data_IF_529964204385
#
_entry.id   IF_529964204385
#
_cell.length_a   1.000
_cell.length_b   1.000
_cell.length_c   1.000
_cell.angle_alpha   90.00
_cell.angle_beta   90.00
_cell.angle_gamma   90.00
#
_symmetry.space_group_name_H-M   'P 1'
#
loop_
_entity.id
_entity.type
_entity.pdbx_description
1 polymer ?
#
# COMPACT_ATOMS: atom_id res chain seq x y z
N UNK A 1 47.53 -10.50 -22.88
CA UNK A 1 46.79 -10.93 -24.09
C UNK A 1 45.10 -11.83 -23.44
N UNK A 2 45.49 -12.95 -22.78
CA UNK A 2 44.48 -13.80 -22.12
C UNK A 2 43.10 -12.97 -21.25
N UNK A 3 43.77 -12.03 -20.47
CA UNK A 3 43.25 -10.98 -19.52
C UNK A 3 42.06 -10.29 -20.20
N UNK A 4 42.46 -9.85 -21.80
CA UNK A 4 41.77 -9.05 -22.40
C UNK A 4 40.57 -9.57 -23.15
N UNK A 5 40.92 -11.06 -23.01
CA UNK A 5 40.02 -12.35 -23.97
C UNK A 5 38.89 -12.55 -23.42
N UNK A 6 39.16 -12.41 -21.86
CA UNK A 6 38.33 -12.72 -20.62
C UNK A 6 37.54 -11.81 -20.30
N UNK A 7 37.90 -10.75 -20.52
CA UNK A 7 36.88 -9.56 -20.47
C UNK A 7 35.87 -9.41 -21.37
N UNK A 8 36.04 -9.77 -22.88
CA UNK A 8 35.43 -9.38 -24.17
C UNK A 8 33.97 -10.72 -23.81
N UNK A 9 34.93 -12.09 -23.33
CA UNK A 9 33.70 -13.37 -23.53
C UNK A 9 32.63 -12.54 -22.60
N UNK A 10 32.79 -12.15 -21.57
CA UNK A 10 32.12 -11.44 -20.50
C UNK A 10 31.15 -10.61 -20.49
N UNK A 11 31.87 -9.54 -21.27
CA UNK A 11 30.83 -8.68 -21.62
C UNK A 11 29.71 -9.11 -23.31
N UNK A 12 30.39 -9.88 -23.96
CA UNK A 12 29.49 -10.56 -24.86
C UNK A 12 28.21 -11.19 -24.31
N UNK A 13 28.73 -12.40 -23.29
CA UNK A 13 27.62 -13.45 -22.45
C UNK A 13 26.57 -12.27 -21.54
N UNK A 14 27.07 -11.02 -21.11
CA UNK A 14 25.86 -10.45 -20.29
C UNK A 14 25.50 -9.61 -21.65
N UNK A 15 25.73 -9.11 -22.70
CA UNK A 15 25.01 -8.85 -24.10
C UNK A 15 23.70 -9.60 -24.36
N UNK A 16 24.44 -10.65 -24.47
CA UNK A 16 23.73 -11.74 -24.94
C UNK A 16 22.25 -12.70 -24.03
N UNK A 17 23.05 -12.48 -22.76
CA UNK A 17 21.36 -13.06 -21.81
C UNK A 17 21.02 -11.91 -21.82
N UNK A 18 21.25 -10.98 -22.01
CA UNK A 18 20.19 -9.17 -21.68
C UNK A 18 18.85 -9.34 -22.95
N UNK A 19 19.70 -9.41 -23.95
CA UNK A 19 19.12 -9.92 -25.31
C UNK A 19 17.96 -10.46 -25.56
N UNK A 20 18.54 -11.97 -25.06
CA UNK A 20 17.71 -13.19 -24.81
C UNK A 20 16.63 -12.77 -23.87
N UNK A 21 16.60 -12.34 -22.56
CA UNK A 21 15.62 -11.95 -22.03
C UNK A 21 14.12 -11.51 -22.38
N UNK A 22 14.90 -10.29 -22.78
CA UNK A 22 14.18 -9.11 -23.69
C UNK A 22 13.85 -10.22 -24.67
N UNK A 23 14.24 -10.47 -25.88
CA UNK A 23 13.72 -11.60 -26.79
C UNK A 23 12.31 -12.59 -26.32
N UNK A 24 12.20 -13.02 -24.91
CA UNK A 24 11.81 -13.62 -24.11
C UNK A 24 10.79 -13.01 -23.95
N UNK A 25 10.31 -11.98 -22.96
CA UNK A 25 9.78 -11.72 -22.78
C UNK A 25 8.62 -10.76 -23.53
N UNK A 26 9.25 -10.31 -24.68
CA UNK A 26 8.69 -9.70 -25.94
C UNK A 26 7.49 -11.57 -26.53
N UNK A 27 8.43 -12.27 -26.25
CA UNK A 27 7.44 -13.73 -26.84
C UNK A 27 6.15 -13.77 -25.67
N UNK A 28 6.45 -13.90 -24.89
CA UNK A 28 5.28 -14.29 -23.63
C UNK A 28 4.45 -12.96 -23.50
N UNK A 29 4.77 -11.78 -23.84
CA UNK A 29 3.45 -10.96 -23.62
C UNK A 29 2.84 -11.18 -24.96
N UNK A 30 3.37 -11.50 -26.57
CA UNK A 30 2.21 -11.66 -27.79
C UNK A 30 1.81 -13.24 -27.73
N UNK A 31 2.31 -14.03 -26.40
CA UNK A 31 2.05 -15.72 -26.51
C UNK A 31 0.46 -15.04 -25.36
N UNK A 32 0.61 -13.98 -24.49
CA UNK A 32 -0.52 -13.68 -23.56
C UNK A 32 -2.05 -13.01 -24.62
N UNK A 33 -1.15 -11.81 -25.33
CA UNK A 33 -2.10 -11.31 -26.11
C UNK A 33 -2.47 -12.39 -27.16
N UNK A 34 -2.35 -12.77 -27.81
CA UNK A 34 -2.49 -14.00 -28.97
C UNK A 34 -3.82 -14.76 -27.83
N UNK A 35 -3.86 -15.34 -26.98
CA UNK A 35 -4.54 -16.39 -25.85
C UNK A 35 -5.40 -15.50 -25.10
N UNK A 36 -5.25 -14.58 -25.20
CA UNK A 36 -6.14 -13.80 -24.02
C UNK A 36 -7.38 -12.76 -25.29
N UNK A 37 -6.90 -12.43 -26.89
CA UNK A 37 -7.52 -11.58 -27.21
C UNK A 37 -8.03 -12.50 -28.67
N UNK A 38 -7.43 -13.96 -28.87
CA UNK A 38 -7.95 -14.21 -30.41
C UNK A 38 -8.70 -15.64 -29.92
N UNK A 39 -7.91 -16.40 -28.50
CA UNK A 39 -8.81 -17.68 -27.96
C UNK A 39 -9.23 -17.31 -27.37
N UNK A 40 -9.42 -16.49 -26.45
CA UNK A 40 -10.78 -16.38 -25.48
C UNK A 40 -11.82 -15.40 -25.88
N UNK A 41 -11.33 -14.69 -26.69
CA UNK A 41 -12.10 -13.74 -27.14
C UNK A 41 -12.11 -12.52 -26.22
N UNK A 42 -11.37 -12.04 -25.27
CA UNK A 42 -11.41 -11.27 -24.40
C UNK A 42 -11.32 -9.45 -24.66
N UNK A 43 -12.10 -8.85 -24.24
CA UNK A 43 -12.75 -7.68 -25.01
C UNK A 43 -11.06 -6.70 -23.92
N UNK A 44 -10.62 -5.45 -24.66
CA UNK A 44 -9.71 -5.66 -23.61
C UNK A 44 -10.73 -3.59 -23.71
N UNK A 45 -11.40 -4.09 -22.51
CA UNK A 45 -12.08 -2.58 -22.03
C UNK A 45 -11.37 -2.22 -20.52
N UNK A 46 -10.71 -2.84 -20.07
CA UNK A 46 -9.79 -2.34 -18.70
C UNK A 46 -8.87 -1.30 -19.12
N UNK A 47 -9.01 -0.31 -18.84
CA UNK A 47 -7.82 1.11 -19.02
C UNK A 47 -7.43 1.40 -17.58
N UNK A 48 -6.51 2.14 -17.04
CA UNK A 48 -6.20 2.78 -16.15
C UNK A 48 -7.26 3.95 -15.45
N UNK A 49 -7.99 4.41 -16.34
CA UNK A 49 -8.77 5.46 -16.16
C UNK A 49 -10.25 5.07 -16.24
N UNK A 50 -10.73 4.32 -16.76
CA UNK A 50 -11.41 3.55 -16.55
C UNK A 50 -12.00 2.78 -15.17
N UNK A 51 -11.18 2.13 -14.59
CA UNK A 51 -10.69 1.84 -13.48
C UNK A 51 -10.71 2.66 -12.21
N UNK A 52 -10.31 3.72 -12.67
CA UNK A 52 -10.18 5.12 -11.99
C UNK A 52 -12.02 5.64 -11.63
N UNK A 53 -12.24 5.98 -12.68
CA UNK A 53 -13.93 6.50 -13.02
C UNK A 53 -14.66 5.12 -12.06
N UNK A 54 -14.50 4.21 -12.56
CA UNK A 54 -15.70 3.19 -11.80
C UNK A 54 -15.28 2.74 -10.33
N UNK A 55 -14.10 2.92 -9.86
CA UNK A 55 -13.29 2.92 -8.27
C UNK A 55 -14.07 3.92 -7.52
N UNK A 56 -14.05 5.18 -8.28
CA UNK A 56 -14.62 6.58 -7.46
C UNK A 56 -16.04 6.67 -7.44
N UNK A 57 -16.37 6.10 -8.46
CA UNK A 57 -18.28 5.46 -8.63
C UNK A 57 -18.32 4.58 -7.54
N UNK A 58 -18.25 3.28 -7.52
CA UNK A 58 -18.54 2.14 -6.30
C UNK A 58 -18.26 3.05 -5.20
N UNK A 59 -16.68 3.82 -4.87
CA UNK A 59 -16.88 4.46 -3.36
C UNK A 59 -17.75 5.50 -2.94
N UNK A 60 -17.55 6.04 -4.13
CA UNK A 60 -18.99 6.89 -3.29
C UNK A 60 -20.30 6.77 -2.98
N UNK A 61 -20.58 5.65 -3.60
CA UNK A 61 -22.33 5.16 -3.98
C UNK A 61 -22.40 3.79 -2.27
N UNK A 62 -21.50 3.35 -2.29
CA UNK A 62 -21.25 2.70 -1.05
C UNK A 62 -20.58 3.21 0.44
N UNK A 63 -19.89 4.54 0.21
CA UNK A 63 -19.52 5.43 1.52
C UNK A 63 -20.83 6.42 1.91
N UNK A 64 -21.36 6.85 0.64
CA UNK A 64 -22.27 7.89 0.78
C UNK A 64 -21.74 9.45 0.87
N UNK A 65 -22.16 9.24 2.69
CA UNK A 65 -22.28 10.84 3.33
C UNK A 65 -21.17 10.75 4.75
N UNK A 66 -20.60 9.77 4.75
CA UNK A 66 -19.77 8.59 5.66
C UNK A 66 -18.58 9.23 5.73
N UNK A 67 -17.73 9.32 7.29
CA UNK A 67 -16.83 9.72 7.13
C UNK A 67 -15.53 7.97 7.01
N UNK A 68 -14.52 8.34 6.33
CA UNK A 68 -13.46 6.91 6.35
C UNK A 68 -12.31 7.86 6.94
N UNK A 69 -11.68 7.09 7.63
CA UNK A 69 -10.03 7.40 8.20
C UNK A 69 -9.70 6.47 7.54
N UNK A 70 -8.12 6.84 7.20
CA UNK A 70 -6.84 6.11 6.32
C UNK A 70 -6.07 5.88 7.06
N UNK A 71 -4.86 4.92 7.21
CA UNK A 71 -3.78 4.67 8.07
C UNK A 71 -2.99 4.98 6.46
N UNK A 72 -1.95 5.92 6.74
CA UNK A 72 -0.86 6.63 5.47
C UNK A 72 1.01 5.74 5.94
N UNK A 73 1.02 5.07 5.38
CA UNK A 73 2.58 4.61 5.03
C UNK A 73 3.49 5.67 4.60
N UNK A 74 3.42 6.51 3.73
CA UNK A 74 4.29 7.04 2.68
C UNK A 74 4.25 6.19 1.44
N UNK A 75 3.85 5.14 1.23
CA UNK A 75 3.94 3.99 0.45
C UNK A 75 2.95 4.74 -0.95
N UNK A 76 3.39 4.14 -2.27
CA UNK A 76 2.63 4.13 -3.04
C UNK A 76 1.03 3.78 -2.84
N UNK A 77 0.92 2.44 -2.57
CA UNK A 77 -0.45 2.32 -2.63
C UNK A 77 -1.37 2.82 -1.63
N UNK A 78 -0.96 3.26 -0.25
CA UNK A 78 -1.73 3.96 0.22
C UNK A 78 -2.11 5.33 0.14
N UNK A 79 -0.96 5.75 -0.78
CA UNK A 79 -1.18 7.02 -1.97
C UNK A 79 -2.34 7.14 -2.20
N UNK A 80 -2.46 5.77 -3.70
CA UNK A 80 -3.47 5.94 -4.53
C UNK A 80 -4.57 5.52 -3.58
N UNK A 81 -4.71 4.81 -2.66
CA UNK A 81 -6.08 4.77 -1.77
C UNK A 81 -6.54 6.38 -1.49
N UNK A 82 -5.40 6.75 -0.68
CA UNK A 82 -6.07 8.40 -0.25
C UNK A 82 -6.48 8.79 -1.73
N UNK A 83 -6.03 8.76 -2.73
CA UNK A 83 -6.72 9.55 -3.93
C UNK A 83 -7.73 9.05 -4.39
N UNK A 84 -7.43 8.03 -4.27
CA UNK A 84 -9.15 7.55 -4.66
C UNK A 84 -10.13 8.05 -4.04
N UNK A 85 -9.95 7.81 -2.54
CA UNK A 85 -10.83 7.76 -1.81
C UNK A 85 -11.44 9.74 -1.36
N UNK A 86 -10.16 10.03 -1.83
CA UNK A 86 -10.46 11.78 -1.77
C UNK A 86 -11.05 12.26 -2.78
N UNK A 87 -11.07 11.67 -4.04
CA UNK A 87 -11.89 11.95 -5.33
C UNK A 87 -13.51 11.23 -5.12
N UNK A 88 -13.26 10.66 -4.33
CA UNK A 88 -14.45 10.07 -3.81
C UNK A 88 -15.94 10.71 -2.54
N UNK A 89 -15.03 10.86 -1.35
CA UNK A 89 -15.72 11.95 -0.72
C UNK A 89 -15.02 13.23 -0.11
N UNK A 90 -14.36 13.56 -0.97
CA UNK A 90 -13.44 15.18 -0.42
C UNK A 90 -13.06 15.15 1.19
N UNK A 91 -13.25 16.02 1.49
CA UNK A 91 -12.94 15.74 3.03
C UNK A 91 -13.43 15.23 4.00
N UNK A 92 -14.62 14.61 4.03
CA UNK A 92 -14.83 12.95 4.67
C UNK A 92 -14.01 11.99 4.79
N UNK A 93 -12.72 12.11 4.34
CA UNK A 93 -11.70 11.32 4.49
C UNK A 93 -10.84 12.09 5.28
N UNK A 94 -10.39 11.24 6.33
CA UNK A 94 -9.40 11.91 7.08
C UNK A 94 -8.09 10.38 7.20
N UNK A 95 -6.94 11.30 6.65
CA UNK A 95 -5.55 10.60 6.82
C UNK A 95 -4.93 10.63 8.00
N UNK A 96 -4.45 9.50 8.53
CA UNK A 96 -3.27 9.85 9.78
C UNK A 96 -2.33 9.03 9.35
N UNK A 97 -1.14 10.20 9.60
CA UNK A 97 0.40 9.59 9.27
C UNK A 97 0.68 9.10 10.85
N UNK A 98 1.45 7.99 10.68
CA UNK A 98 1.95 8.01 12.00
C UNK A 98 3.46 8.00 12.43
N UNK A 99 4.36 8.80 12.84
CA UNK A 99 5.58 8.79 12.75
C UNK A 99 5.95 7.81 14.20
N UNK A 100 6.65 6.80 13.74
CA UNK A 100 7.12 5.62 14.21
C UNK A 100 8.22 5.45 15.09
N UNK A 101 9.47 7.33 14.88
CA UNK A 101 10.70 7.11 14.98
C UNK A 101 11.56 5.96 14.17
N UNK A 102 11.20 5.25 13.36
CA UNK A 102 12.11 4.03 12.50
C UNK A 102 12.06 4.40 11.11
N UNK A 103 11.53 5.75 10.60
CA UNK A 103 11.30 6.35 9.33
C UNK A 103 12.73 6.95 8.72
N UNK A 104 12.95 6.51 7.22
CA UNK A 104 13.92 7.77 7.03
C UNK A 104 14.11 8.95 7.88
N UNK A 105 15.16 9.76 7.81
CA UNK A 105 15.84 11.40 7.97
C UNK A 105 14.85 11.91 6.79
N UNK A 106 13.93 12.85 8.03
CA UNK A 106 12.95 14.17 7.22
C UNK A 106 11.85 13.03 6.34
N UNK A 107 11.54 11.83 6.52
CA UNK A 107 11.30 11.31 5.24
C UNK A 107 9.19 11.69 6.27
N UNK A 108 9.11 12.00 7.52
CA UNK A 108 8.18 12.37 7.97
C UNK A 108 7.45 13.48 7.28
N UNK A 109 8.38 14.78 7.51
CA UNK A 109 7.73 16.11 7.33
C UNK A 109 7.92 15.73 5.89
N UNK A 110 8.66 15.30 4.82
CA UNK A 110 8.84 15.20 3.84
C UNK A 110 6.98 15.40 2.97
N UNK A 111 6.81 13.88 3.48
CA UNK A 111 5.59 12.98 3.17
C UNK A 111 4.47 14.06 3.33
N UNK A 112 4.62 14.69 4.78
CA UNK A 112 3.10 15.56 4.89
C UNK A 112 3.65 16.54 4.38
N UNK A 113 4.27 16.93 3.71
CA UNK A 113 3.86 18.31 2.94
C UNK A 113 3.61 18.01 1.29
N UNK A 114 3.86 16.74 1.04
CA UNK A 114 3.65 16.41 -0.28
C UNK A 114 2.12 15.69 -0.45
N UNK A 115 1.67 15.48 1.08
CA UNK A 115 0.10 14.89 1.38
C UNK A 115 -0.98 16.23 0.87
N UNK A 116 -0.05 17.52 1.85
CA UNK A 116 -0.94 18.45 2.10
C UNK A 116 -0.77 19.49 0.30
N UNK A 117 -0.14 19.32 -0.22
CA UNK A 117 -0.15 19.39 -1.78
C UNK A 117 -1.46 19.08 -2.20
N UNK A 118 -1.46 17.78 -2.22
CA UNK A 118 -2.60 17.18 -2.51
C UNK A 118 -4.22 17.34 -2.30
N UNK A 119 -4.00 18.50 -1.36
CA UNK A 119 -5.38 19.05 -0.37
C UNK A 119 -6.43 17.66 0.27
N UNK A 120 -5.38 16.63 1.11
CA UNK A 120 -5.86 15.70 1.64
C UNK A 120 -5.85 16.42 3.14
N UNK A 121 -6.80 15.78 3.60
CA UNK A 121 -7.12 16.10 5.52
C UNK A 121 -6.19 15.11 5.68
N UNK A 122 -5.09 15.66 6.26
CA UNK A 122 -4.03 14.76 6.56
C UNK A 122 -3.73 15.10 8.24
N UNK A 123 -3.67 14.18 9.34
CA UNK A 123 -3.16 14.37 10.90
C UNK A 123 -1.63 13.80 10.72
N UNK A 124 -0.69 14.45 11.01
CA UNK A 124 0.59 14.02 11.13
C UNK A 124 0.78 13.56 12.31
N UNK A 125 1.40 12.57 12.96
CA UNK A 125 1.07 12.00 14.57
C UNK A 125 2.44 11.76 14.98
N UNK A 126 3.34 12.38 15.83
CA UNK A 126 4.61 11.52 16.31
C UNK A 126 4.33 10.25 17.45
N UNK A 127 4.72 9.69 17.49
CA UNK A 127 4.92 8.49 18.48
C UNK A 127 5.90 7.60 18.71
N UNK A 128 7.13 8.36 18.26
CA UNK A 128 8.63 7.85 18.35
C UNK A 128 9.31 7.60 19.61
N UNK A 129 8.47 8.28 20.56
CA UNK A 129 9.01 7.77 21.83
C UNK A 129 8.50 6.40 22.52
N UNK A 130 7.50 6.64 22.04
CA UNK A 130 6.19 5.14 22.83
C UNK A 130 6.79 4.25 21.62
N UNK A 131 7.42 3.91 20.66
CA UNK A 131 8.27 2.77 19.95
C UNK A 131 8.98 2.90 20.54
N UNK A 132 10.51 3.61 20.80
CA UNK A 132 11.39 3.29 21.05
C UNK A 132 11.61 2.94 22.76
N UNK A 133 10.69 3.39 23.37
CA UNK A 133 10.43 2.59 24.88
C UNK A 133 10.33 1.21 24.99
N UNK A 134 9.33 0.97 23.94
CA UNK A 134 8.22 -0.30 24.18
C UNK A 134 9.79 -1.13 22.99
N UNK A 135 10.43 -0.80 22.02
CA UNK A 135 11.56 -1.18 21.57
C UNK A 135 12.20 -2.15 22.34
N UNK A 136 13.08 -1.09 23.48
CA UNK A 136 14.06 -0.84 24.22
C UNK A 136 14.48 -2.56 25.02
N UNK A 137 15.67 -2.80 24.58
CA UNK A 137 16.12 -4.41 25.35
C UNK A 137 16.05 -5.55 24.06
N UNK A 138 14.88 -5.25 23.46
CA UNK A 138 14.32 -6.26 22.21
C UNK A 138 15.48 -6.27 21.17
N UNK A 139 15.55 -7.30 21.26
CA UNK A 139 16.86 -7.81 19.80
C UNK A 139 16.26 -8.91 19.03
N UNK A 140 15.06 -9.80 19.55
CA UNK A 140 14.34 -10.75 18.40
C UNK A 140 13.77 -9.95 17.16
N UNK A 141 13.69 -10.31 16.26
CA UNK A 141 13.23 -9.92 15.25
C UNK A 141 11.78 -9.59 15.25
N UNK A 142 11.38 -11.03 15.19
CA UNK A 142 9.87 -11.59 15.58
C UNK A 142 8.84 -10.89 16.39
N UNK A 143 9.73 -10.61 17.63
CA UNK A 143 9.61 -9.98 18.79
C UNK A 143 9.11 -8.15 18.39
N UNK A 144 10.17 -7.91 18.09
CA UNK A 144 10.20 -6.52 17.03
C UNK A 144 9.22 -5.87 16.13
N UNK A 145 8.81 -7.15 15.34
CA UNK A 145 7.57 -6.92 14.12
C UNK A 145 6.18 -6.93 14.77
N UNK A 146 6.07 -7.66 15.86
CA UNK A 146 4.76 -7.44 17.08
C UNK A 146 5.08 -6.64 17.97
N UNK A 147 5.84 -5.90 18.40
CA UNK A 147 5.66 -4.49 19.32
C UNK A 147 5.21 -3.86 17.67
N UNK A 148 6.34 -3.27 17.07
CA UNK A 148 5.88 -2.28 16.49
C UNK A 148 4.61 -2.38 15.70
N UNK A 149 3.72 -3.51 15.14
CA UNK A 149 2.73 -3.29 14.66
C UNK A 149 1.09 -2.70 15.91
N UNK A 150 1.44 -3.64 17.89
CA UNK A 150 1.03 -3.48 18.36
C UNK A 150 1.07 -2.03 18.31
N UNK A 151 1.93 -1.12 18.94
CA UNK A 151 1.84 -0.02 19.09
C UNK A 151 1.26 0.99 17.86
N UNK A 152 1.49 0.27 16.81
CA UNK A 152 1.15 1.00 15.46
C UNK A 152 -0.52 1.03 15.55
N UNK A 153 -1.33 -0.03 16.33
CA UNK A 153 -2.70 -0.03 15.94
C UNK A 153 -2.76 0.96 17.34
N UNK A 154 -2.17 0.58 18.63
CA UNK A 154 -2.62 1.30 19.64
C UNK A 154 -2.62 3.35 19.15
N UNK A 155 -1.52 3.41 18.77
CA UNK A 155 -1.52 4.75 18.70
C UNK A 155 -2.27 5.49 17.16
N UNK A 156 -2.80 4.77 16.27
CA UNK A 156 -3.88 4.65 15.28
C UNK A 156 -5.19 4.69 15.93
N UNK A 157 -5.74 3.48 16.92
CA UNK A 157 -7.25 3.49 17.42
C UNK A 157 -6.87 5.21 17.99
N UNK A 158 -5.83 5.23 18.76
CA UNK A 158 -6.28 6.58 19.90
C UNK A 158 -6.33 7.95 18.72
N UNK A 159 -5.49 8.11 17.86
CA UNK A 159 -6.45 9.01 16.73
C UNK A 159 -7.55 9.04 16.31
N UNK A 160 -7.64 8.07 15.56
CA UNK A 160 -9.16 7.52 14.95
C UNK A 160 -10.09 8.21 15.99
N UNK A 161 -10.48 7.69 16.88
CA UNK A 161 -11.34 8.07 18.34
C UNK A 161 -11.47 9.61 18.28
N UNK A 162 -10.47 10.65 18.46
CA UNK A 162 -10.34 11.83 18.39
C UNK A 162 -11.50 12.73 17.03
N UNK A 163 -11.85 11.67 16.05
CA UNK A 163 -12.70 11.89 14.82
C UNK A 163 -13.84 11.41 15.05
N UNK A 164 -14.78 12.16 15.03
CA UNK A 164 -16.52 11.70 15.66
C UNK A 164 -16.85 11.39 13.86
N UNK A 165 -18.21 10.45 14.60
CA UNK A 165 -18.90 9.94 13.33
C UNK A 165 -18.01 9.17 12.03
N UNK A 166 -16.78 8.22 12.60
CA UNK A 166 -16.37 7.32 11.74
C UNK A 166 -17.15 6.46 11.24
N UNK A 167 -17.24 5.94 9.85
CA UNK A 167 -18.31 4.36 10.02
C UNK A 167 -17.13 3.35 9.27
N UNK A 168 -16.05 4.01 8.71
CA UNK A 168 -15.21 3.47 7.36
C UNK A 168 -13.69 3.30 7.77
N UNK A 169 -13.10 2.03 7.76
CA UNK A 169 -11.28 2.08 7.78
C UNK A 169 -10.97 1.45 6.68
N UNK A 170 -10.30 2.56 5.59
CA UNK A 170 -9.62 2.60 4.37
C UNK A 170 -8.12 1.43 5.21
N UNK A 171 -8.21 0.46 3.92
CA UNK A 171 -6.73 -0.16 4.24
C UNK A 171 -6.27 -0.18 2.80
N UNK A 172 -5.06 0.09 2.24
CA UNK A 172 -4.60 -0.38 0.92
C UNK A 172 -3.98 -1.60 1.32
N UNK A 173 -3.93 -2.90 0.55
CA UNK A 173 -3.88 -3.97 0.47
C UNK A 173 -3.33 -4.53 -0.83
N UNK A 174 -2.22 -4.74 -1.07
CA UNK A 174 -2.13 -5.66 -2.50
C UNK A 174 -2.27 -6.76 -2.55
N UNK A 175 -2.89 -7.32 -3.97
CA UNK A 175 -3.72 -8.35 -4.21
C UNK A 175 -2.47 -9.99 -3.94
N UNK A 176 -1.32 -9.69 -3.79
CA UNK A 176 -0.78 -10.63 -3.63
C UNK A 176 -1.01 -11.23 -1.81
N UNK A 177 -1.27 -9.53 -1.09
CA UNK A 177 -1.34 -9.95 0.34
C UNK A 177 -3.07 -10.71 0.52
N UNK A 178 -3.80 -10.61 -0.30
CA UNK A 178 -5.45 -10.68 -0.15
C UNK A 178 -4.85 -12.78 -0.62
N UNK A 179 -4.20 -12.86 -1.63
CA UNK A 179 -4.30 -14.32 -1.53
C UNK A 179 -3.17 -14.93 -0.22
N UNK A 180 -2.21 -14.42 0.00
CA UNK A 180 -1.51 -15.18 0.83
C UNK A 180 -2.44 -15.40 2.34
N UNK A 181 -3.17 -14.48 2.64
CA UNK A 181 -3.88 -14.71 3.57
C UNK A 181 -5.26 -15.25 3.69
N UNK A 182 -5.73 -15.58 2.61
CA UNK A 182 -6.86 -16.42 2.35
C UNK A 182 -5.89 -18.10 2.32
N UNK A 183 -5.20 -18.12 2.09
CA UNK A 183 -3.93 -19.64 2.08
C UNK A 183 -3.68 -19.88 3.12
N UNK A 184 -2.83 -18.91 4.24
CA UNK A 184 -2.39 -19.05 5.68
C UNK A 184 -2.79 -18.82 6.71
N UNK A 185 -4.42 -18.74 6.45
CA UNK A 185 -5.54 -18.21 7.46
C UNK A 185 -4.53 -17.48 8.53
N UNK A 186 -3.97 -16.48 8.12
CA UNK A 186 -2.80 -15.54 9.38
C UNK A 186 -4.41 -14.36 8.99
N UNK A 187 -5.19 -14.23 9.49
CA UNK A 187 -5.97 -12.57 10.08
C UNK A 187 -5.15 -12.34 11.18
N UNK A 188 -4.73 -11.20 10.42
CA UNK A 188 -4.39 -9.82 11.55
C UNK A 188 -5.14 -10.19 12.61
N UNK A 189 -5.63 -10.69 13.91
CA UNK A 189 -6.54 -10.09 14.43
C UNK A 189 -6.67 -8.86 15.41
N UNK A 190 -7.40 -7.63 14.69
CA UNK A 190 -7.72 -6.68 15.29
C UNK A 190 -8.14 -7.18 16.96
N UNK A 191 -7.64 -6.52 17.79
CA UNK A 191 -7.76 -6.75 19.07
C UNK A 191 -9.08 -6.53 19.35
N UNK A 192 -10.53 -7.20 19.29
CA UNK A 192 -11.85 -7.07 19.80
C UNK A 192 -11.90 -6.24 21.55
N UNK A 193 -11.81 -5.13 20.80
CA UNK A 193 -11.85 -4.14 22.36
C UNK A 193 -12.23 -2.69 21.77
N UNK A 194 -12.29 -2.14 20.31
CA UNK A 194 -12.87 -1.69 19.80
C UNK A 194 -13.50 -2.22 18.48
N UNK A 195 -14.77 -1.92 18.54
CA UNK A 195 -15.83 -2.30 17.39
C UNK A 195 -15.41 -1.66 16.40
N UNK A 196 -14.11 -1.82 15.74
CA UNK A 196 -13.71 -2.15 14.00
C UNK A 196 -14.86 -2.95 13.30
N UNK A 197 -15.45 -3.75 13.79
CA UNK A 197 -16.09 -4.83 13.03
C UNK A 197 -17.38 -4.19 12.47
N UNK A 198 -17.80 -2.70 13.22
CA UNK A 198 -18.47 -2.01 12.24
C UNK A 198 -17.95 -1.67 11.03
N UNK A 199 -16.72 -1.45 10.81
CA UNK A 199 -15.93 -0.14 9.86
C UNK A 199 -15.70 -1.54 8.70
N UNK A 200 -16.72 -1.26 7.57
CA UNK A 200 -16.01 -2.12 6.36
C UNK A 200 -15.23 -1.61 5.84
N UNK A 201 -13.73 -2.85 5.47
CA UNK A 201 -13.08 -2.80 4.67
C UNK A 201 -13.09 -2.05 3.38
N UNK A 202 -12.54 -1.11 2.90
CA UNK A 202 -12.82 -0.67 1.44
C UNK A 202 -11.46 -0.60 1.07
N UNK A 203 -11.10 -2.20 0.10
CA UNK A 203 -10.28 -2.15 -1.23
C UNK A 203 -10.81 -1.87 -2.12
#
# INVERSE_FOLDING_TARGET
>A
MLKMLHTGFQKMYIAYSFILKFIIQLREKKILENFLTNISSLEQTWTPDSFIDSTITELREKIGGDKVILGLSGGVDSSVAAILLHKAIGKNLHCIFVNNGLLRKNEFYEVLDQYKEMDLNISGVDYSEEFYNELKGVSDPEMKRKIIGRVFIEAFEKESNKIKNVNWLGQGTIYPDVIESISGGFSIGIPTGMSLASLASVC
#
